data_IF_608176962450
#
_entry.id   IF_608176962450
#
_cell.length_a   1.000
_cell.length_b   1.000
_cell.length_c   1.000
_cell.angle_alpha   90.00
_cell.angle_beta   90.00
_cell.angle_gamma   90.00
#
_symmetry.space_group_name_H-M   'P 1'
#
loop_
_entity.id
_entity.type
_entity.pdbx_description
1 polymer ?
#
# COMPACT_ATOMS: atom_id res chain seq x y z
N UNK A 1 6.08 33.87 -51.24
CA UNK A 1 7.88 33.89 -52.52
C UNK A 1 6.99 34.22 -53.86
N UNK A 2 6.16 35.04 -53.87
CA UNK A 2 6.37 36.55 -55.29
C UNK A 2 8.44 36.32 -55.45
N UNK A 3 8.35 36.69 -56.97
CA UNK A 3 9.35 36.74 -57.61
C UNK A 3 10.34 36.00 -58.42
N UNK A 4 9.93 35.71 -59.77
CA UNK A 4 10.78 35.85 -60.81
C UNK A 4 9.56 36.35 -62.20
N UNK A 5 10.17 37.74 -62.10
CA UNK A 5 11.10 38.56 -62.50
C UNK A 5 10.85 38.35 -63.99
N UNK A 6 10.25 39.11 -64.67
CA UNK A 6 10.06 40.17 -66.27
C UNK A 6 11.40 40.12 -66.70
N UNK A 7 12.00 39.63 -67.87
CA UNK A 7 13.05 39.73 -68.68
C UNK A 7 12.72 40.02 -70.33
N UNK A 8 11.89 40.86 -70.14
CA UNK A 8 11.41 41.42 -72.22
C UNK A 8 11.53 42.83 -71.93
N UNK A 9 12.77 43.48 -71.89
CA UNK A 9 12.75 45.03 -72.17
C UNK A 9 14.14 45.05 -72.62
N UNK A 10 14.80 45.44 -73.82
CA UNK A 10 16.06 45.64 -73.93
C UNK A 10 16.38 45.40 -75.34
N UNK A 11 16.39 45.98 -76.37
CA UNK A 11 16.83 46.42 -77.95
C UNK A 11 15.65 46.16 -78.60
N UNK A 12 14.98 47.69 -78.72
CA UNK A 12 15.35 48.84 -78.88
C UNK A 12 16.12 48.30 -80.66
N UNK A 13 15.39 48.88 -81.83
CA UNK A 13 15.37 49.49 -82.96
C UNK A 13 16.30 49.34 -83.71
N UNK A 14 17.10 48.31 -84.46
CA UNK A 14 17.98 48.54 -85.09
C UNK A 14 17.48 47.34 -86.30
N UNK A 15 16.59 47.59 -86.98
CA UNK A 15 16.17 47.19 -88.15
C UNK A 15 14.77 47.59 -89.07
N UNK A 16 15.35 49.00 -89.43
CA UNK A 16 14.48 50.05 -89.81
C UNK A 16 15.34 51.22 -90.68
N UNK A 17 16.79 50.59 -91.44
CA UNK A 17 17.84 51.75 -92.06
C UNK A 17 18.51 50.74 -92.75
N UNK A 18 17.90 50.02 -93.86
CA UNK A 18 18.52 49.46 -94.92
C UNK A 18 17.61 49.44 -96.18
N UNK A 19 16.89 50.06 -96.30
CA UNK A 19 16.17 50.38 -98.20
C UNK A 19 15.64 51.89 -97.60
N UNK A 20 16.81 52.50 -98.06
CA UNK A 20 16.60 53.53 -99.11
C UNK A 20 18.00 54.44 -98.89
N UNK A 21 19.01 53.56 -100.34
CA UNK A 21 20.14 54.22 -100.88
C UNK A 21 20.94 53.98 -101.85
N UNK A 22 19.42 52.50 -102.78
CA UNK A 22 19.92 52.14 -103.59
C UNK A 22 19.37 52.98 -104.76
N UNK A 23 18.51 53.76 -104.57
CA UNK A 23 17.91 54.47 -105.97
C UNK A 23 19.06 55.43 -106.36
N UNK A 24 20.18 56.23 -105.81
CA UNK A 24 20.79 57.34 -106.02
C UNK A 24 22.45 56.69 -106.81
N UNK A 25 22.49 55.65 -107.01
CA UNK A 25 24.06 55.38 -107.98
C UNK A 25 23.38 54.75 -109.07
N UNK A 26 22.17 54.03 -109.36
CA UNK A 26 22.03 54.22 -111.36
C UNK A 26 21.50 55.31 -112.19
N UNK A 27 21.84 56.63 -110.96
CA UNK A 27 22.06 57.84 -111.73
C UNK A 27 22.87 58.60 -112.40
N UNK A 28 24.06 57.58 -112.37
CA UNK A 28 25.11 58.65 -112.11
C UNK A 28 26.43 57.85 -112.92
N UNK A 29 25.66 56.85 -113.63
CA UNK A 29 26.43 56.26 -114.83
C UNK A 29 26.01 56.57 -116.20
N UNK A 30 25.17 56.95 -116.78
CA UNK A 30 24.56 57.98 -118.27
C UNK A 30 25.42 58.86 -117.93
N UNK A 31 26.00 59.35 -119.02
CA UNK A 31 26.77 60.75 -119.33
C UNK A 31 28.50 60.76 -118.58
N UNK A 32 29.38 61.13 -119.14
CA UNK A 32 29.75 61.55 -120.49
C UNK A 32 30.77 60.89 -121.73
N UNK A 33 30.34 60.18 -122.44
CA UNK A 33 31.14 60.76 -123.63
C UNK A 33 30.71 61.39 -124.83
N UNK A 34 29.86 62.97 -124.72
CA UNK A 34 29.85 63.66 -125.87
C UNK A 34 31.34 63.48 -127.13
N UNK A 35 30.93 63.42 -128.33
CA UNK A 35 31.51 63.90 -129.13
C UNK A 35 33.12 63.83 -129.60
N UNK A 36 33.05 62.76 -130.22
CA UNK A 36 34.47 62.28 -131.36
C UNK A 36 33.20 62.74 -132.92
N UNK A 37 32.89 63.67 -133.78
CA UNK A 37 32.76 63.31 -134.65
C UNK A 37 33.44 63.31 -135.31
N UNK A 38 33.61 61.96 -136.34
CA UNK A 38 34.56 61.79 -137.61
C UNK A 38 33.30 61.03 -138.50
N UNK A 39 33.12 61.44 -139.43
CA UNK A 39 32.51 61.05 -140.73
C UNK A 39 34.05 60.23 -141.45
N UNK A 40 32.52 59.12 -142.25
CA UNK A 40 33.79 58.39 -143.37
C UNK A 40 34.61 56.96 -142.97
N UNK A 41 34.16 56.07 -143.88
CA UNK A 41 34.61 54.82 -143.98
C UNK A 41 34.18 53.91 -143.11
N UNK A 42 33.26 52.59 -143.37
CA UNK A 42 33.08 51.23 -142.92
C UNK A 42 34.81 50.87 -142.88
N UNK A 43 35.17 50.79 -141.64
CA UNK A 43 36.14 49.81 -140.65
C UNK A 43 35.61 48.88 -141.21
N UNK A 44 36.79 48.04 -141.91
CA UNK A 44 36.60 45.99 -141.86
C UNK A 44 36.66 45.63 -140.58
N UNK A 45 35.58 44.81 -139.89
CA UNK A 45 35.88 43.91 -139.21
C UNK A 45 36.35 43.06 -139.31
N UNK A 46 37.87 43.23 -138.54
CA UNK A 46 39.10 42.19 -138.60
C UNK A 46 38.61 40.65 -138.16
N UNK A 47 38.90 39.80 -139.25
CA UNK A 47 38.45 38.38 -138.50
C UNK A 47 39.12 38.03 -137.18
N UNK A 48 39.63 38.45 -136.56
CA UNK A 48 40.53 38.25 -135.50
C UNK A 48 39.93 38.76 -134.05
N UNK A 49 38.91 39.86 -134.34
CA UNK A 49 37.66 40.06 -133.37
C UNK A 49 36.69 39.13 -133.21
N UNK A 50 36.39 38.70 -133.96
CA UNK A 50 35.44 37.87 -134.23
C UNK A 50 35.67 36.31 -133.61
N UNK A 51 36.76 36.19 -134.14
CA UNK A 51 37.31 34.48 -133.47
C UNK A 51 37.41 34.69 -132.44
N UNK A 52 38.35 35.99 -131.50
CA UNK A 52 38.16 36.08 -129.86
C UNK A 52 37.03 36.09 -128.99
N UNK A 53 35.83 36.71 -129.88
CA UNK A 53 34.68 36.74 -128.91
C UNK A 53 34.33 34.72 -129.33
N UNK A 54 34.43 34.47 -130.33
CA UNK A 54 34.32 32.52 -130.65
C UNK A 54 34.66 32.15 -129.44
N UNK A 55 36.06 32.01 -129.30
CA UNK A 55 36.84 31.39 -128.46
C UNK A 55 36.79 31.70 -126.84
N UNK A 56 36.19 32.74 -126.38
CA UNK A 56 35.57 33.49 -125.18
C UNK A 56 34.07 32.83 -124.83
N UNK A 57 33.71 32.35 -126.10
CA UNK A 57 31.95 31.66 -126.20
C UNK A 57 32.41 30.40 -125.99
N UNK A 58 33.28 29.23 -126.77
CA UNK A 58 33.78 28.14 -126.21
C UNK A 58 34.26 28.05 -124.73
N UNK A 59 34.60 29.06 -124.38
CA UNK A 59 35.32 28.98 -122.97
C UNK A 59 33.96 28.75 -122.06
N UNK A 60 33.23 29.95 -122.83
CA UNK A 60 31.81 29.98 -121.57
C UNK A 60 31.04 28.96 -121.75
N UNK A 61 30.85 28.38 -122.42
CA UNK A 61 30.16 27.08 -122.80
C UNK A 61 30.67 25.29 -121.87
N UNK A 62 32.10 25.98 -121.93
CA UNK A 62 32.53 24.45 -121.37
C UNK A 62 32.54 24.64 -119.74
N UNK A 63 32.67 26.36 -119.46
CA UNK A 63 32.29 26.41 -117.51
C UNK A 63 30.88 26.50 -117.62
N UNK A 64 30.02 26.77 -118.01
CA UNK A 64 28.38 26.35 -117.76
C UNK A 64 28.25 24.62 -118.19
N UNK A 65 28.97 24.03 -118.88
CA UNK A 65 29.12 22.65 -118.50
C UNK A 65 29.29 22.12 -116.95
N UNK A 66 30.90 22.54 -117.05
CA UNK A 66 30.98 22.38 -115.87
C UNK A 66 30.70 22.57 -114.35
N UNK A 67 29.47 23.31 -114.80
CA UNK A 67 28.85 23.54 -113.90
C UNK A 67 27.51 22.56 -113.16
N UNK A 68 27.44 22.07 -114.32
CA UNK A 68 26.47 20.70 -114.49
C UNK A 68 24.62 21.81 -115.02
N UNK A 69 25.23 22.46 -116.44
CA UNK A 69 24.20 23.65 -117.05
C UNK A 69 23.36 22.67 -118.15
N UNK A 70 24.03 21.41 -118.41
CA UNK A 70 23.26 20.58 -119.01
C UNK A 70 22.10 19.68 -118.23
N UNK A 71 22.23 19.80 -117.02
CA UNK A 71 20.77 19.35 -116.39
C UNK A 71 20.11 20.33 -115.54
N UNK A 72 20.90 21.18 -115.28
CA UNK A 72 19.78 22.45 -114.34
C UNK A 72 19.43 23.59 -115.47
N UNK A 73 20.60 23.75 -116.13
CA UNK A 73 20.40 25.48 -117.30
C UNK A 73 20.12 24.74 -118.72
N UNK A 74 19.68 23.63 -118.90
CA UNK A 74 19.36 23.00 -120.39
C UNK A 74 18.95 23.67 -121.39
N UNK A 75 17.89 24.62 -121.37
CA UNK A 75 17.36 25.02 -122.38
C UNK A 75 18.67 26.17 -123.13
N UNK A 76 19.29 27.04 -121.63
CA UNK A 76 19.74 28.09 -121.93
C UNK A 76 21.24 27.82 -122.52
N UNK A 77 21.62 26.28 -122.30
CA UNK A 77 23.09 26.14 -122.74
C UNK A 77 22.89 25.48 -124.05
N UNK A 78 21.80 24.77 -124.52
CA UNK A 78 21.37 24.88 -125.91
C UNK A 78 21.34 25.83 -126.54
N UNK A 79 20.69 27.24 -125.96
CA UNK A 79 20.60 28.57 -127.02
C UNK A 79 21.99 28.83 -127.48
N UNK A 80 23.37 28.94 -126.19
CA UNK A 80 24.64 29.05 -126.15
C UNK A 80 24.99 28.08 -127.55
N UNK A 81 25.28 27.14 -127.42
CA UNK A 81 25.63 26.18 -128.14
C UNK A 81 24.89 26.21 -129.81
N UNK A 82 23.80 26.85 -130.07
CA UNK A 82 23.43 26.84 -131.21
C UNK A 82 24.01 28.04 -131.57
N UNK A 83 23.72 28.90 -130.80
CA UNK A 83 24.44 30.49 -131.40
C UNK A 83 26.01 30.61 -131.20
N UNK A 84 26.67 29.65 -131.07
CA UNK A 84 27.97 29.60 -131.36
C UNK A 84 28.15 29.15 -132.69
N UNK A 85 27.37 27.68 -132.79
CA UNK A 85 27.37 26.84 -134.39
C UNK A 85 26.96 28.11 -135.24
N UNK A 86 26.10 28.98 -135.16
CA UNK A 86 25.64 29.94 -136.28
C UNK A 86 26.85 30.90 -136.23
N UNK A 87 27.34 31.28 -135.44
CA UNK A 87 28.43 32.08 -135.64
C UNK A 87 29.23 31.75 -136.15
N UNK A 88 29.88 30.39 -136.17
CA UNK A 88 31.31 29.66 -136.68
C UNK A 88 30.81 29.79 -138.37
N UNK A 89 29.22 29.15 -138.46
CA UNK A 89 28.91 29.00 -139.80
C UNK A 89 28.95 30.75 -140.69
N UNK A 90 28.33 31.81 -140.25
CA UNK A 90 28.68 33.22 -140.69
C UNK A 90 29.87 33.53 -141.12
N UNK A 91 30.65 32.98 -140.03
CA UNK A 91 32.11 33.31 -140.43
C UNK A 91 32.73 32.52 -141.68
N UNK A 92 32.27 31.67 -141.70
CA UNK A 92 32.45 30.65 -143.06
C UNK A 92 32.19 31.61 -144.37
N UNK A 93 30.85 32.00 -144.36
CA UNK A 93 29.82 33.00 -144.87
C UNK A 93 30.21 34.18 -145.43
N UNK A 94 31.42 34.92 -144.41
CA UNK A 94 32.21 35.77 -144.72
C UNK A 94 31.59 37.53 -143.68
N UNK A 95 30.20 36.48 -143.66
CA UNK A 95 29.50 37.70 -142.75
C UNK A 95 29.68 38.09 -141.56
N UNK A 96 30.93 38.95 -140.87
CA UNK A 96 31.54 39.00 -139.72
C UNK A 96 30.68 39.86 -138.59
N UNK A 97 29.57 40.78 -139.43
CA UNK A 97 29.16 41.43 -138.22
C UNK A 97 28.01 40.22 -137.39
N UNK A 98 27.46 39.72 -138.30
CA UNK A 98 26.18 38.65 -137.99
C UNK A 98 27.16 37.63 -137.05
N UNK A 99 28.15 37.13 -137.49
CA UNK A 99 29.57 36.36 -136.56
C UNK A 99 29.31 36.81 -135.12
N UNK A 100 29.87 38.18 -135.28
CA UNK A 100 29.95 38.74 -134.13
C UNK A 100 28.97 38.82 -133.03
N UNK A 101 27.58 39.03 -133.45
CA UNK A 101 26.45 39.16 -132.49
C UNK A 101 26.17 38.04 -132.16
N UNK A 102 26.10 37.27 -133.18
CA UNK A 102 25.52 35.54 -133.26
C UNK A 102 27.03 34.59 -131.73
N UNK A 103 28.32 35.09 -131.75
CA UNK A 103 29.10 34.75 -131.16
C UNK A 103 29.20 35.92 -129.48
N UNK A 104 28.85 36.52 -129.79
CA UNK A 104 28.36 37.46 -128.33
C UNK A 104 27.28 37.00 -127.81
N UNK A 105 25.75 36.37 -128.68
CA UNK A 105 24.84 36.08 -128.12
C UNK A 105 25.32 34.99 -127.75
N UNK A 106 25.75 34.04 -128.02
CA UNK A 106 26.32 32.26 -127.36
C UNK A 106 26.99 32.52 -126.05
N UNK A 107 27.92 33.56 -125.68
CA UNK A 107 28.87 33.97 -124.70
C UNK A 107 27.88 34.33 -123.44
N UNK A 108 26.91 35.17 -123.73
CA UNK A 108 26.01 36.10 -122.80
C UNK A 108 25.25 34.34 -122.87
N UNK A 109 24.82 34.05 -123.19
CA UNK A 109 23.77 32.47 -123.06
C UNK A 109 24.48 31.45 -122.25
N UNK A 110 25.43 31.36 -122.44
CA UNK A 110 26.75 30.45 -121.80
C UNK A 110 26.79 31.09 -120.53
N UNK A 111 26.99 32.15 -120.18
CA UNK A 111 27.22 32.64 -118.87
C UNK A 111 25.96 32.97 -117.83
N UNK A 112 24.52 32.87 -118.45
CA UNK A 112 23.62 33.31 -117.83
C UNK A 112 23.29 31.13 -117.30
N UNK A 113 23.52 30.56 -118.50
CA UNK A 113 23.81 28.86 -118.36
C UNK A 113 24.38 28.40 -117.09
N UNK A 114 25.68 28.85 -117.21
CA UNK A 114 26.09 28.56 -115.67
C UNK A 114 25.51 29.12 -114.57
N UNK A 115 25.39 30.58 -114.95
CA UNK A 115 25.41 30.96 -113.14
C UNK A 115 23.33 30.53 -112.89
N UNK A 116 22.57 30.42 -113.52
CA UNK A 116 21.32 29.22 -112.99
C UNK A 116 21.59 28.26 -112.62
N UNK A 117 22.09 27.33 -113.30
CA UNK A 117 22.78 26.22 -112.86
C UNK A 117 23.78 26.21 -111.29
N UNK A 118 24.45 27.40 -111.65
CA UNK A 118 24.99 27.16 -109.85
C UNK A 118 24.03 27.48 -108.86
N UNK A 119 23.18 28.77 -109.60
CA UNK A 119 21.85 28.80 -108.49
C UNK A 119 21.13 28.21 -108.20
N UNK A 120 20.46 27.03 -109.11
CA UNK A 120 19.52 26.13 -109.40
C UNK A 120 20.34 25.09 -108.13
N UNK A 121 21.92 24.49 -108.27
CA UNK A 121 22.52 23.42 -107.62
C UNK A 121 22.55 24.15 -106.12
N UNK A 122 22.52 25.20 -105.57
CA UNK A 122 22.18 26.00 -104.39
C UNK A 122 21.30 26.09 -103.58
N UNK A 123 20.42 26.14 -104.38
CA UNK A 123 19.14 25.54 -104.21
C UNK A 123 18.38 24.33 -103.56
N UNK A 124 18.92 23.17 -104.79
CA UNK A 124 18.70 22.09 -104.16
C UNK A 124 19.66 21.41 -103.27
N UNK A 125 20.63 22.13 -103.38
CA UNK A 125 21.66 21.96 -101.83
C UNK A 125 20.98 22.65 -100.59
N UNK A 126 20.57 23.59 -100.29
CA UNK A 126 19.79 23.76 -99.30
C UNK A 126 17.99 23.37 -98.97
N UNK A 127 17.25 22.74 -100.09
CA UNK A 127 16.26 22.19 -100.29
C UNK A 127 16.46 20.95 -99.06
N UNK A 128 17.68 20.46 -99.87
CA UNK A 128 17.67 19.00 -99.05
C UNK A 128 18.31 19.16 -97.38
N UNK A 129 18.93 20.32 -97.20
CA UNK A 129 19.12 20.66 -95.86
C UNK A 129 18.11 20.99 -95.07
N UNK A 130 16.85 21.28 -95.39
CA UNK A 130 15.63 21.75 -95.05
C UNK A 130 14.83 20.71 -94.77
N UNK A 131 14.51 19.60 -96.04
CA UNK A 131 13.86 18.43 -95.93
C UNK A 131 14.44 17.71 -94.59
N UNK A 132 15.79 17.45 -94.57
CA UNK A 132 16.62 17.36 -93.10
C UNK A 132 16.06 17.73 -91.98
N UNK A 133 16.37 18.47 -92.12
CA UNK A 133 15.90 19.23 -90.39
C UNK A 133 14.20 19.38 -90.44
N UNK A 134 13.63 19.54 -91.76
CA UNK A 134 11.85 19.12 -91.13
C UNK A 134 11.98 17.92 -90.27
N UNK A 135 12.40 16.55 -91.37
CA UNK A 135 12.52 15.27 -90.82
C UNK A 135 13.29 15.42 -89.26
N UNK A 136 13.90 15.82 -89.20
CA UNK A 136 14.75 15.87 -87.44
C UNK A 136 13.12 16.75 -86.49
N UNK A 137 12.95 17.68 -87.12
CA UNK A 137 11.70 18.34 -85.98
C UNK A 137 10.57 17.44 -85.59
N UNK A 138 10.22 17.02 -86.52
CA UNK A 138 9.33 15.99 -86.74
C UNK A 138 9.21 14.81 -85.71
N UNK A 139 11.02 14.28 -85.82
CA UNK A 139 11.20 13.05 -85.04
C UNK A 139 11.53 13.30 -83.89
N UNK A 140 11.78 14.79 -83.01
CA UNK A 140 12.05 15.29 -81.96
C UNK A 140 10.69 15.73 -81.70
N UNK A 141 9.45 16.02 -81.86
CA UNK A 141 8.30 16.20 -81.20
C UNK A 141 7.35 14.60 -81.21
N UNK A 142 7.60 14.27 -81.90
CA UNK A 142 7.72 12.70 -81.70
C UNK A 142 8.08 12.12 -80.44
N UNK A 143 9.47 11.97 -79.86
CA UNK A 143 10.21 12.14 -79.00
C UNK A 143 9.53 12.79 -77.87
N UNK A 144 9.32 13.87 -77.97
CA UNK A 144 8.76 14.87 -76.91
C UNK A 144 7.95 14.49 -76.91
N UNK A 145 6.49 14.14 -77.43
CA UNK A 145 5.21 13.22 -77.22
C UNK A 145 5.54 12.21 -76.11
N UNK A 146 6.39 11.54 -76.62
CA UNK A 146 6.55 10.28 -76.11
C UNK A 146 7.28 10.55 -74.70
N UNK A 147 7.93 11.15 -74.36
CA UNK A 147 8.53 11.80 -73.02
C UNK A 147 7.40 12.58 -72.01
N UNK A 148 6.52 13.51 -72.76
CA UNK A 148 5.23 13.44 -71.88
C UNK A 148 4.52 12.39 -71.35
N UNK A 149 4.03 11.48 -72.06
CA UNK A 149 2.91 10.72 -71.84
C UNK A 149 4.35 9.88 -70.48
N UNK A 150 5.19 9.44 -70.98
CA UNK A 150 5.99 9.00 -69.88
C UNK A 150 6.02 9.35 -68.25
N UNK A 151 6.00 11.30 -68.50
CA UNK A 151 6.25 11.77 -67.54
C UNK A 151 4.63 11.98 -66.54
N UNK A 152 3.46 12.35 -67.43
CA UNK A 152 1.91 11.94 -66.65
C UNK A 152 1.74 10.74 -66.41
N UNK A 153 2.22 9.46 -66.69
CA UNK A 153 2.28 8.06 -66.23
C UNK A 153 3.20 8.26 -65.07
N UNK A 154 4.31 8.52 -64.65
CA UNK A 154 5.02 8.45 -63.59
C UNK A 154 4.14 9.66 -62.19
N UNK A 155 3.92 10.47 -63.02
CA UNK A 155 3.38 11.60 -61.91
C UNK A 155 2.04 11.18 -61.64
N UNK A 156 1.19 10.32 -62.32
CA UNK A 156 -0.05 9.49 -61.20
C UNK A 156 0.61 7.88 -60.70
N UNK A 157 1.86 7.34 -60.77
CA UNK A 157 2.16 6.24 -60.05
C UNK A 157 2.34 6.92 -59.27
N UNK A 158 3.23 8.17 -58.67
CA UNK A 158 3.44 9.13 -58.18
C UNK A 158 2.62 9.55 -56.67
N UNK A 159 1.33 9.93 -57.35
CA UNK A 159 0.60 10.03 -56.53
C UNK A 159 -0.47 9.33 -56.03
N UNK A 160 -0.62 8.02 -56.61
CA UNK A 160 -1.36 6.73 -55.88
C UNK A 160 -0.26 6.08 -54.98
N UNK A 161 0.94 6.10 -55.29
CA UNK A 161 2.19 5.85 -53.98
C UNK A 161 2.09 6.80 -52.82
N UNK A 162 1.45 7.94 -53.07
CA UNK A 162 1.58 8.97 -51.77
C UNK A 162 -0.02 8.90 -51.23
N UNK A 163 -0.83 8.23 -51.74
CA UNK A 163 -2.05 8.29 -51.19
C UNK A 163 -1.71 6.60 -50.78
N UNK A 164 -1.97 5.82 -50.86
CA UNK A 164 -1.06 4.40 -50.27
C UNK A 164 -0.16 4.45 -49.16
N UNK A 165 0.56 5.54 -49.02
CA UNK A 165 1.56 5.86 -47.89
C UNK A 165 0.57 6.40 -46.72
N UNK A 166 -0.05 7.16 -47.13
CA UNK A 166 -1.05 8.45 -46.53
C UNK A 166 -2.12 7.07 -45.54
N UNK A 167 -2.55 5.96 -46.76
CA UNK A 167 -3.09 5.27 -45.79
C UNK A 167 -2.73 4.22 -44.87
N UNK A 168 -1.66 4.12 -45.36
CA UNK A 168 -0.54 2.51 -44.66
C UNK A 168 -0.24 3.41 -43.41
N UNK A 169 0.52 4.93 -43.18
CA UNK A 169 -0.05 5.67 -41.77
C UNK A 169 -0.72 5.63 -40.76
N UNK A 170 -1.90 5.47 -41.46
CA UNK A 170 -2.84 6.10 -40.52
C UNK A 170 -3.55 4.63 -40.53
N UNK A 171 -3.35 3.22 -41.18
CA UNK A 171 -3.53 1.81 -40.56
C UNK A 171 -2.69 2.34 -38.83
N UNK A 172 -1.39 2.20 -39.54
CA UNK A 172 0.21 2.42 -38.57
C UNK A 172 -0.50 3.01 -37.02
N UNK A 173 -1.02 3.99 -37.51
CA UNK A 173 -1.01 4.92 -36.30
C UNK A 173 -2.33 4.56 -35.53
N UNK A 174 -3.66 4.06 -36.02
CA UNK A 174 -4.59 2.77 -35.54
C UNK A 174 -4.41 1.97 -34.73
N UNK A 175 -3.03 0.70 -35.57
CA UNK A 175 -2.57 -0.32 -34.74
C UNK A 175 -1.78 0.26 -33.47
N UNK A 176 -1.10 1.35 -33.81
CA UNK A 176 -0.28 2.04 -32.12
C UNK A 176 -1.26 2.28 -31.26
N UNK A 177 -2.49 3.05 -31.45
CA UNK A 177 -3.63 3.54 -30.69
C UNK A 177 -4.06 2.16 -30.12
N UNK A 178 -4.59 1.09 -30.84
CA UNK A 178 -5.49 -0.06 -30.30
C UNK A 178 -4.22 -0.67 -29.50
N UNK A 179 -2.66 -1.24 -29.66
CA UNK A 179 -1.71 -1.39 -28.70
C UNK A 179 -1.79 -1.06 -27.62
N UNK A 180 -1.78 0.42 -27.86
CA UNK A 180 -1.43 1.48 -26.57
C UNK A 180 -2.66 1.11 -25.67
N UNK A 181 -3.85 1.22 -25.99
CA UNK A 181 -5.21 0.99 -25.60
C UNK A 181 -4.87 -0.30 -24.74
N UNK A 182 -4.74 -1.32 -25.19
CA UNK A 182 -4.67 -3.00 -24.98
C UNK A 182 -4.09 -3.03 -23.90
N UNK A 183 -2.49 -2.63 -24.05
CA UNK A 183 -1.24 -2.11 -23.24
C UNK A 183 -1.66 -1.76 -21.88
N UNK A 184 -2.69 0.13 -21.72
CA UNK A 184 -3.38 0.26 -20.52
C UNK A 184 -4.27 -0.04 -19.83
N UNK A 185 -4.87 -1.55 -20.60
CA UNK A 185 -5.50 -2.66 -20.14
C UNK A 185 -5.41 -3.67 -19.19
N UNK A 186 -3.99 -4.04 -20.22
CA UNK A 186 -3.51 -5.25 -19.39
C UNK A 186 -2.97 -4.57 -18.12
N UNK A 187 -2.23 -3.43 -17.90
CA UNK A 187 -1.15 -3.03 -16.97
C UNK A 187 -2.33 -2.59 -16.03
N UNK A 188 -3.42 -1.91 -16.09
CA UNK A 188 -4.38 -2.06 -14.75
C UNK A 188 -5.08 -3.35 -14.37
N UNK A 189 -5.18 -4.33 -15.39
CA UNK A 189 -5.64 -5.70 -14.74
C UNK A 189 -4.44 -6.62 -13.92
N UNK A 190 -3.01 -6.50 -14.34
CA UNK A 190 -1.94 -6.63 -13.59
C UNK A 190 -2.20 -6.03 -12.14
N UNK A 191 -2.37 -4.49 -12.23
CA UNK A 191 -2.24 -3.87 -10.73
C UNK A 191 -3.10 -4.67 -9.72
N UNK A 192 -4.46 -4.65 -10.67
CA UNK A 192 -5.67 -5.02 -10.06
C UNK A 192 -5.15 -6.94 -8.83
N UNK A 193 -4.62 -7.31 -10.22
CA UNK A 193 -4.62 -9.09 -9.63
C UNK A 193 -2.85 -9.40 -8.66
N UNK A 194 -2.10 -8.36 -8.99
CA UNK A 194 -1.28 -7.87 -8.03
C UNK A 194 -1.96 -7.66 -6.36
N UNK A 195 -2.76 -6.54 -6.76
CA UNK A 195 -3.57 -6.07 -5.50
C UNK A 195 -4.55 -7.58 -4.15
N UNK A 196 -5.02 -8.11 -5.62
CA UNK A 196 -5.87 -9.06 -5.45
C UNK A 196 -4.77 -10.04 -4.52
N UNK A 197 -3.53 -10.43 -5.31
CA UNK A 197 -2.83 -11.34 -4.46
C UNK A 197 -2.03 -11.07 -3.32
N UNK A 198 -1.55 -9.83 -3.27
CA UNK A 198 -1.39 -9.53 -1.60
C UNK A 198 -2.39 -9.26 -0.29
N UNK A 199 -3.86 -8.71 -0.91
CA UNK A 199 -4.65 -9.77 0.02
C UNK A 199 -5.29 -10.74 0.07
N UNK A 200 -5.23 -11.64 -0.59
CA UNK A 200 -5.19 -13.08 -0.47
C UNK A 200 -3.57 -13.24 0.13
N UNK A 201 -3.06 -13.32 -0.04
CA UNK A 201 -1.70 -13.56 0.77
C UNK A 201 -1.42 -12.76 2.56
N UNK A 202 -2.04 -11.87 2.69
CA UNK A 202 -2.41 -11.47 4.04
C UNK A 202 -3.45 -12.62 4.75
N UNK A 203 -4.68 -12.74 3.93
CA UNK A 203 -5.51 -13.18 4.68
C UNK A 203 -5.24 -14.76 4.65
N UNK A 204 -4.23 -15.33 4.25
CA UNK A 204 -3.81 -16.56 3.96
C UNK A 204 -2.53 -16.84 5.18
N UNK A 205 -1.57 -15.86 5.60
CA UNK A 205 -0.89 -15.53 6.62
C UNK A 205 -1.61 -15.16 7.77
N UNK A 206 -2.39 -14.27 8.31
CA UNK A 206 -3.62 -14.12 9.06
C UNK A 206 -4.32 -15.91 9.40
N UNK A 207 -4.67 -16.26 8.53
CA UNK A 207 -5.40 -17.58 8.44
C UNK A 207 -4.65 -19.22 9.32
N UNK A 208 -3.25 -19.27 8.73
CA UNK A 208 -2.16 -19.77 9.47
C UNK A 208 -1.46 -19.63 10.79
N UNK A 209 -1.84 -18.17 11.12
CA UNK A 209 -1.45 -17.90 12.45
C UNK A 209 -2.92 -18.15 13.54
N UNK A 210 -3.90 -18.05 12.87
CA UNK A 210 -5.11 -18.82 13.62
C UNK A 210 -5.36 -19.85 13.73
N UNK A 211 -4.68 -21.03 12.87
CA UNK A 211 -4.57 -22.25 12.89
C UNK A 211 -3.60 -22.48 14.13
N UNK A 212 -2.25 -22.36 13.79
CA UNK A 212 -1.28 -22.07 15.25
C UNK A 212 -1.91 -22.03 16.34
N UNK A 213 -2.97 -21.00 16.19
CA UNK A 213 -3.12 -20.47 18.00
C UNK A 213 -4.07 -21.75 18.24
N UNK A 214 -4.79 -22.06 17.83
CA UNK A 214 -5.94 -22.86 17.58
C UNK A 214 -5.35 -24.25 18.17
N UNK A 215 -4.32 -24.88 17.10
CA UNK A 215 -3.65 -26.25 17.50
C UNK A 215 -3.19 -25.73 18.96
N UNK A 216 -2.27 -24.93 19.22
CA UNK A 216 -1.32 -24.33 20.87
C UNK A 216 -2.84 -24.63 21.87
N UNK A 217 -3.89 -24.30 21.53
CA UNK A 217 -5.01 -24.19 22.59
C UNK A 217 -5.45 -25.81 22.64
N UNK A 218 -5.62 -26.54 21.60
CA UNK A 218 -5.85 -27.90 21.53
C UNK A 218 -4.98 -28.52 22.99
N UNK A 219 -3.71 -28.47 21.85
CA UNK A 219 -2.50 -29.24 23.07
C UNK A 219 -2.67 -28.76 24.36
N UNK A 220 -2.86 -27.38 24.89
CA UNK A 220 -2.70 -27.18 26.64
C UNK A 220 -4.47 -27.88 26.51
N UNK A 221 -5.70 -27.66 25.78
CA UNK A 221 -6.82 -28.51 26.66
C UNK A 221 -6.68 -30.18 26.57
N UNK A 222 -5.80 -30.75 25.90
CA UNK A 222 -5.00 -32.17 25.84
C UNK A 222 -4.86 -32.03 27.25
N UNK A 223 -3.20 -31.29 27.39
CA UNK A 223 -2.71 -31.51 28.81
C UNK A 223 -3.63 -31.00 30.42
N UNK A 224 -4.87 -30.63 30.60
CA UNK A 224 -5.41 -30.08 31.09
C UNK A 224 -6.70 -31.92 31.56
N UNK A 225 -7.06 -32.25 30.21
CA UNK A 225 -7.52 -33.21 29.90
C UNK A 225 -7.08 -34.57 30.99
N UNK A 226 -5.60 -34.37 30.70
CA UNK A 226 -4.60 -35.02 31.55
C UNK A 226 -4.58 -35.16 32.49
N UNK A 227 -3.88 -34.39 33.22
CA UNK A 227 -4.66 -33.63 34.41
C UNK A 227 -5.49 -33.60 35.26
N UNK A 228 -6.30 -33.62 34.72
CA UNK A 228 -8.24 -34.41 35.43
C UNK A 228 -8.33 -35.72 35.33
N UNK A 229 -7.68 -36.01 34.40
CA UNK A 229 -7.93 -37.88 34.37
C UNK A 229 -6.39 -38.25 35.74
N UNK A 230 -5.95 -37.94 35.81
CA UNK A 230 -4.75 -38.05 36.79
C UNK A 230 -5.51 -38.31 38.16
N UNK A 231 -5.98 -36.81 38.41
CA UNK A 231 -7.08 -36.17 39.60
C UNK A 231 -8.03 -36.98 39.98
N UNK A 232 -8.77 -37.54 39.19
CA UNK A 232 -9.79 -38.50 38.96
C UNK A 232 -9.56 -39.87 39.57
N UNK A 233 -8.71 -40.39 38.64
CA UNK A 233 -7.68 -41.62 39.35
C UNK A 233 -7.48 -41.15 40.71
N UNK A 234 -6.92 -40.50 41.32
CA UNK A 234 -6.24 -40.73 42.57
C UNK A 234 -7.31 -40.14 43.54
N UNK A 235 -8.45 -39.69 43.08
CA UNK A 235 -9.73 -39.38 44.22
C UNK A 235 -10.62 -40.66 43.97
N UNK A 236 -10.40 -41.67 43.27
CA UNK A 236 -11.19 -42.65 42.93
C UNK A 236 -10.20 -44.07 44.11
N UNK A 237 -8.78 -43.66 43.92
CA UNK A 237 -7.99 -44.88 44.89
C UNK A 237 -8.38 -44.47 45.96
N UNK A 238 -8.50 -42.98 46.71
CA UNK A 238 -8.99 -42.31 47.73
C UNK A 238 -10.14 -42.70 48.82
N UNK A 239 -11.10 -42.79 47.24
CA UNK A 239 -11.91 -43.66 47.50
C UNK A 239 -12.29 -45.07 48.10
N UNK A 240 -11.50 -45.74 47.49
CA UNK A 240 -11.06 -47.39 47.32
C UNK A 240 -10.38 -47.26 49.13
N UNK A 241 -9.54 -46.60 49.37
CA UNK A 241 -8.94 -46.40 50.08
C UNK A 241 -9.86 -46.43 51.29
N UNK A 242 -10.27 -45.49 51.78
CA UNK A 242 -11.75 -45.24 52.80
C UNK A 242 -12.74 -46.00 52.50
N UNK A 243 -13.32 -46.96 51.57
CA UNK A 243 -13.85 -47.98 52.04
C UNK A 243 -13.59 -49.01 52.89
N UNK A 244 -12.16 -49.68 52.53
CA UNK A 244 -11.30 -50.59 52.83
C UNK A 244 -11.33 -50.42 54.45
N UNK A 245 -10.55 -49.03 55.06
CA UNK A 245 -10.73 -48.54 56.25
C UNK A 245 -12.36 -48.49 56.57
N UNK A 246 -13.40 -48.01 56.31
CA UNK A 246 -14.51 -48.28 56.71
C UNK A 246 -15.02 -49.45 57.15
N UNK A 247 -14.91 -50.56 56.08
CA UNK A 247 -15.03 -51.91 56.50
C UNK A 247 -14.24 -53.02 57.19
N UNK A 248 -13.10 -52.31 57.33
CA UNK A 248 -11.81 -52.75 58.68
C UNK A 248 -12.37 -52.09 59.91
N UNK A 249 -12.92 -50.83 60.10
CA UNK A 249 -13.58 -50.29 61.32
C UNK A 249 -14.93 -50.98 61.38
N UNK A 250 -15.76 -51.60 60.90
CA UNK A 250 -16.90 -51.72 60.58
C UNK A 250 -16.83 -53.57 61.68
N UNK A 251 -15.62 -54.19 60.64
CA UNK A 251 -15.12 -55.65 61.10
C UNK A 251 -14.86 -55.51 62.67
N UNK A 252 -13.90 -54.00 63.18
CA UNK A 252 -13.26 -54.34 64.12
C UNK A 252 -14.43 -53.68 65.30
N UNK A 253 -15.41 -52.75 65.24
CA UNK A 253 -16.47 -52.51 66.22
C UNK A 253 -17.75 -53.93 66.60
N UNK A 254 -17.83 -54.74 65.24
CA UNK A 254 -18.83 -55.31 65.59
C UNK A 254 -17.90 -56.55 66.78
N UNK A 255 -16.46 -56.89 66.29
CA UNK A 255 -15.83 -58.27 67.36
C UNK A 255 -16.19 -57.93 67.94
N UNK A 256 -15.55 -56.06 68.44
CA UNK A 256 -15.64 -55.41 70.20
C UNK A 256 -17.02 -55.68 70.60
N UNK A 257 -17.67 -55.27 69.94
CA UNK A 257 -19.44 -55.26 70.55
C UNK A 257 -19.79 -57.05 70.73
N UNK A 258 -19.08 -57.76 69.97
CA UNK A 258 -19.42 -59.42 70.45
C UNK A 258 -18.34 -59.26 71.44
N UNK A 259 -17.04 -58.95 71.94
CA UNK A 259 -16.14 -59.41 73.06
C UNK A 259 -17.01 -58.19 74.37
N UNK A 260 -17.97 -57.34 74.03
CA UNK A 260 -18.68 -56.68 75.35
C UNK A 260 -19.68 -57.57 75.30
N UNK A 261 -20.54 -57.72 74.43
CA UNK A 261 -21.87 -58.94 74.61
C UNK A 261 -21.49 -60.10 75.28
N UNK A 262 -19.79 -60.71 75.45
CA UNK A 262 -19.65 -61.80 76.12
C UNK A 262 -19.09 -61.42 77.49
N UNK A 263 -18.66 -60.44 77.27
CA UNK A 263 -18.30 -59.66 78.47
C UNK A 263 -19.75 -59.34 79.93
N UNK A 264 -20.81 -58.83 79.00
CA UNK A 264 -21.97 -58.66 79.96
C UNK A 264 -22.65 -60.04 80.42
N UNK A 265 -22.44 -60.18 79.80
CA UNK A 265 -23.08 -62.42 80.16
C UNK A 265 -22.23 -62.75 81.28
N UNK A 266 -20.64 -62.52 81.25
CA UNK A 266 -20.26 -62.70 82.04
C UNK A 266 -20.18 -61.66 83.62
N UNK A 267 -20.40 -60.71 83.63
CA UNK A 267 -20.75 -59.89 84.39
C UNK A 267 -22.24 -59.63 85.07
N UNK A 268 -22.88 -60.73 84.10
CA UNK A 268 -24.44 -61.03 84.95
C UNK A 268 -24.58 -62.02 85.85
N UNK A 269 -23.55 -63.64 85.59
CA UNK A 269 -23.23 -64.30 85.90
C UNK A 269 -21.76 -64.28 87.29
N UNK A 270 -21.53 -63.25 87.58
CA UNK A 270 -20.40 -62.73 88.56
C UNK A 270 -21.80 -61.58 89.12
N UNK A 271 -21.16 -61.60 90.53
CA UNK A 271 -21.74 -60.73 91.68
C UNK A 271 -21.23 -59.55 91.99
N UNK A 272 -20.59 -58.78 90.47
CA UNK A 272 -20.14 -57.48 90.06
C UNK A 272 -21.46 -56.51 90.10
N UNK A 273 -22.64 -56.71 89.76
CA UNK A 273 -23.79 -56.02 89.98
C UNK A 273 -24.40 -55.16 90.75
N UNK A 274 -24.02 -56.04 92.32
CA UNK A 274 -24.13 -55.82 93.58
C UNK A 274 -23.16 -55.28 94.32
N UNK A 275 -21.72 -55.36 93.60
CA UNK A 275 -20.91 -54.10 94.03
C UNK A 275 -20.57 -52.82 93.36
N UNK A 276 -21.21 -53.17 92.16
CA UNK A 276 -21.71 -51.99 91.52
C UNK A 276 -22.30 -50.77 92.36
N UNK A 277 -23.79 -51.28 92.65
CA UNK A 277 -24.50 -50.92 93.67
C UNK A 277 -23.80 -49.91 95.21
N UNK A 278 -23.03 -50.97 95.53
CA UNK A 278 -22.51 -50.37 96.70
C UNK A 278 -20.91 -49.03 96.41
N UNK A 279 -20.31 -49.37 95.18
CA UNK A 279 -19.42 -48.37 94.92
C UNK A 279 -20.43 -47.19 94.13
N UNK A 280 -21.37 -47.07 93.69
CA UNK A 280 -22.06 -45.80 93.15
C UNK A 280 -23.02 -45.16 94.64
N UNK A 281 -23.06 -45.97 95.21
CA UNK A 281 -23.47 -45.32 97.06
C UNK A 281 -22.22 -44.55 97.36
N UNK A 282 -21.08 -44.99 97.48
CA UNK A 282 -19.85 -44.38 97.89
C UNK A 282 -19.41 -43.20 97.02
N UNK A 283 -19.55 -43.52 95.74
CA UNK A 283 -19.61 -42.35 95.25
C UNK A 283 -20.32 -41.10 94.63
N UNK A 284 -21.53 -41.32 95.18
CA UNK A 284 -22.78 -40.65 95.65
C UNK A 284 -22.52 -39.70 96.55
N UNK A 285 -21.84 -40.41 98.08
CA UNK A 285 -21.55 -40.08 99.04
C UNK A 285 -20.14 -38.51 98.70
N UNK A 286 -19.31 -39.11 98.47
CA UNK A 286 -17.87 -38.40 97.87
C UNK A 286 -18.25 -37.11 96.69
N UNK A 287 -19.23 -37.36 96.23
CA UNK A 287 -19.76 -36.30 95.29
C UNK A 287 -20.57 -35.10 96.06
N UNK A 288 -21.52 -35.41 96.75
CA UNK A 288 -21.99 -34.61 97.74
C UNK A 288 -20.99 -34.05 98.53
N UNK A 289 -19.94 -35.03 99.49
CA UNK A 289 -18.82 -34.15 99.75
C UNK A 289 -17.88 -33.06 99.08
N UNK A 290 -17.85 -33.41 97.86
CA UNK A 290 -16.67 -32.30 96.86
C UNK A 290 -17.74 -31.09 96.39
N UNK A 291 -19.18 -31.34 96.20
CA UNK A 291 -20.17 -30.04 95.68
C UNK A 291 -20.23 -29.46 97.00
N UNK A 292 -20.22 -30.09 98.56
CA UNK A 292 -20.03 -29.37 99.43
C UNK A 292 -18.81 -28.06 99.65
N UNK A 293 -17.78 -28.96 99.38
CA UNK A 293 -16.48 -28.17 99.37
C UNK A 293 -15.98 -27.11 98.26
N UNK A 294 -16.78 -27.35 97.19
CA UNK A 294 -16.99 -26.43 95.79
C UNK A 294 -17.57 -25.48 96.74
N UNK A 295 -19.14 -25.53 97.08
CA UNK A 295 -19.54 -24.22 97.60
C UNK A 295 -18.85 -23.50 98.47
N UNK A 296 -18.52 -24.40 99.24
CA UNK A 296 -17.36 -23.23 100.10
C UNK A 296 -16.00 -22.29 99.88
N UNK A 297 -16.28 -22.23 98.10
CA UNK A 297 -14.93 -21.60 97.46
C UNK A 297 -15.42 -20.81 96.81
N UNK A 298 -16.94 -20.48 96.17
CA UNK A 298 -17.82 -19.42 95.52
C UNK A 298 -18.16 -18.81 96.99
N UNK A 299 -18.12 -17.25 96.34
CA UNK A 299 -18.79 -16.36 97.56
C UNK A 299 -20.20 -16.26 97.32
N UNK A 300 -21.07 -16.61 98.49
CA UNK A 300 -22.34 -16.75 98.96
C UNK A 300 -22.85 -15.52 98.13
N UNK A 301 -23.83 -15.09 96.96
CA UNK A 301 -24.25 -13.85 97.06
C UNK A 301 -25.86 -14.03 97.71
N UNK A 302 -25.66 -12.99 98.23
CA UNK A 302 -26.98 -12.62 98.95
C UNK A 302 -27.81 -12.40 98.91
N UNK A 303 -27.88 -12.00 97.72
CA UNK A 303 -28.93 -11.27 96.47
C UNK A 303 -30.05 -10.32 97.80
N UNK A 304 -29.04 -9.73 98.28
CA UNK A 304 -30.11 -8.30 99.35
C UNK A 304 -29.06 -7.74 99.72
N UNK A 305 -28.74 -6.31 99.57
CA UNK A 305 -28.15 -4.99 99.91
C UNK A 305 -28.36 -4.02 100.98
N UNK A 306 -27.59 -3.72 101.66
CA UNK A 306 -27.80 -2.92 102.74
C UNK A 306 -27.30 -1.48 102.25
N UNK A 307 -26.72 -0.89 100.72
CA UNK A 307 -26.64 0.14 100.38
C UNK A 307 -27.87 1.16 99.92
N UNK A 308 -27.69 2.47 100.01
CA UNK A 308 -28.82 3.35 99.78
C UNK A 308 -28.44 3.17 97.87
N UNK A 309 -29.89 3.87 97.53
CA UNK A 309 -29.99 4.17 96.12
C UNK A 309 -28.36 5.30 95.97
N UNK A 310 -28.07 6.54 96.45
CA UNK A 310 -27.18 6.94 96.08
C UNK A 310 -26.20 6.59 96.44
N UNK A 311 -25.86 5.51 97.02
CA UNK A 311 -24.42 4.74 97.28
C UNK A 311 -24.26 3.74 96.36
N UNK A 312 -25.59 3.28 96.19
CA UNK A 312 -25.66 2.68 94.61
C UNK A 312 -25.23 3.33 93.16
N UNK A 313 -25.40 4.56 93.14
CA UNK A 313 -25.35 5.36 92.21
C UNK A 313 -23.76 5.96 92.17
N UNK A 314 -23.06 6.15 93.19
CA UNK A 314 -21.45 6.43 93.38
C UNK A 314 -21.13 5.53 92.91
N UNK A 315 -21.15 4.55 93.48
CA UNK A 315 -20.12 3.13 92.92
C UNK A 315 -20.32 3.04 91.97
N UNK A 316 -21.38 2.73 91.00
CA UNK A 316 -21.79 2.93 89.66
C UNK A 316 -20.75 3.35 88.85
N UNK A 317 -20.89 5.13 89.49
CA UNK A 317 -19.87 6.15 88.95
C UNK A 317 -18.24 5.92 89.01
N UNK A 318 -18.39 5.30 89.94
CA UNK A 318 -16.75 4.98 90.49
C UNK A 318 -15.91 3.83 89.51
N UNK A 319 -17.07 2.21 89.02
CA UNK A 319 -16.78 1.30 88.53
C UNK A 319 -16.54 1.89 86.75
N UNK A 320 -17.79 2.58 86.91
CA UNK A 320 -17.86 3.51 85.56
C UNK A 320 -16.06 4.03 84.91
N UNK A 321 -15.53 4.91 86.04
CA UNK A 321 -14.63 5.76 85.70
C UNK A 321 -13.10 4.57 85.65
N UNK A 322 -13.22 3.37 86.37
CA UNK A 322 -12.57 2.78 86.70
C UNK A 322 -12.09 1.74 85.03
N UNK A 323 -13.42 1.42 84.77
CA UNK A 323 -13.52 0.81 83.42
C UNK A 323 -13.25 1.33 82.10
N UNK A 324 -13.18 3.05 82.67
CA UNK A 324 -12.73 4.08 81.34
C UNK A 324 -11.74 4.24 81.29
N UNK A 325 -10.94 4.20 82.52
CA UNK A 325 -8.85 4.37 82.47
C UNK A 325 -8.51 3.03 81.73
N UNK A 326 -9.51 1.61 82.04
CA UNK A 326 -8.58 0.76 81.05
C UNK A 326 -9.05 1.31 79.71
N UNK A 327 -10.13 1.14 79.23
CA UNK A 327 -10.24 1.90 77.88
C UNK A 327 -9.43 3.04 77.25
N UNK A 328 -9.01 3.91 78.25
CA UNK A 328 -8.11 4.68 77.60
C UNK A 328 -6.41 4.35 77.69
N UNK A 329 -6.29 3.11 78.11
CA UNK A 329 -4.71 2.30 78.28
C UNK A 329 -4.23 2.87 79.43
N UNK A 330 -5.06 3.71 80.06
CA UNK A 330 -3.98 4.16 81.33
C UNK A 330 -4.32 3.08 82.29
N UNK A 331 -2.96 2.14 82.38
CA UNK A 331 -3.30 1.21 83.19
C UNK A 331 -2.52 1.62 84.75
N UNK A 332 -2.25 2.54 84.99
CA UNK A 332 -1.58 3.13 86.37
C UNK A 332 -2.76 3.61 87.30
N UNK A 333 -4.03 4.41 86.66
CA UNK A 333 -4.95 5.11 87.30
C UNK A 333 -6.13 3.59 86.89
N UNK A 334 -5.50 2.57 85.95
CA UNK A 334 -6.90 1.58 86.37
C UNK A 334 -6.15 0.88 87.87
N UNK A 335 -5.46 0.52 88.00
CA UNK A 335 -4.89 0.01 89.19
C UNK A 335 -4.88 0.89 90.33
N UNK A 336 -4.77 1.90 90.43
CA UNK A 336 -4.80 2.98 91.72
C UNK A 336 -6.15 2.20 92.41
N UNK A 337 -7.35 2.45 91.67
CA UNK A 337 -8.39 1.75 92.36
C UNK A 337 -8.71 0.87 92.85
N UNK A 338 -7.86 -0.09 92.65
CA UNK A 338 -7.75 -1.40 93.65
C UNK A 338 -7.32 -1.02 94.90
N UNK A 339 -7.73 -2.22 96.08
CA UNK A 339 -6.70 -2.07 97.47
C UNK A 339 -5.54 -3.03 97.27
N UNK A 340 -4.87 -2.74 98.76
CA UNK A 340 -3.77 -3.69 98.79
C UNK A 340 -4.01 -5.10 98.66
N UNK A 341 -4.72 -5.35 99.37
CA UNK A 341 -5.58 -6.96 99.40
C UNK A 341 -6.31 -7.65 98.34
N UNK A 342 -6.33 -6.57 97.70
CA UNK A 342 -7.49 -7.40 96.50
C UNK A 342 -7.10 -8.26 95.93
N UNK A 343 -8.06 -9.26 96.00
CA UNK A 343 -8.35 -10.18 95.13
C UNK A 343 -8.35 -11.21 94.49
N UNK A 344 -7.63 -12.06 93.19
CA UNK A 344 -7.93 -11.75 91.71
C UNK A 344 -8.29 -13.28 91.49
N UNK A 345 -9.44 -13.87 91.25
CA UNK A 345 -9.21 -15.12 89.94
C UNK A 345 -9.21 -14.96 88.66
N UNK A 346 -8.82 -15.62 87.89
CA UNK A 346 -8.44 -16.43 86.80
C UNK A 346 -9.23 -17.83 86.07
N UNK A 347 -10.09 -17.77 85.96
CA UNK A 347 -10.17 -19.16 85.34
C UNK A 347 -10.35 -19.43 83.70
N UNK A 348 -9.45 -20.30 83.35
CA UNK A 348 -9.50 -20.51 81.77
C UNK A 348 -10.06 -21.71 81.76
N UNK A 349 -11.27 -21.63 80.80
CA UNK A 349 -11.98 -22.92 80.20
C UNK A 349 -11.54 -22.93 78.45
N UNK A 350 -11.28 -24.55 78.42
CA UNK A 350 -10.94 -25.29 77.36
C UNK A 350 -11.43 -26.25 76.98
N UNK A 351 -12.37 -26.91 75.91
CA UNK A 351 -12.80 -27.52 76.09
C UNK A 351 -13.37 -28.50 76.72
N UNK A 352 -12.96 -29.26 77.83
CA UNK A 352 -13.18 -29.74 78.89
C UNK A 352 -12.59 -29.73 80.05
N UNK A 353 -11.65 -29.02 80.25
CA UNK A 353 -11.24 -28.62 80.83
C UNK A 353 -11.08 -27.14 81.73
N UNK A 354 -11.46 -26.84 83.02
CA UNK A 354 -11.35 -25.90 83.80
C UNK A 354 -9.94 -25.61 84.86
N UNK A 355 -9.34 -24.77 83.87
CA UNK A 355 -7.81 -23.94 85.39
C UNK A 355 -8.23 -22.95 85.78
N UNK A 356 -8.42 -22.61 87.08
CA UNK A 356 -8.35 -21.96 88.05
C UNK A 356 -7.00 -21.51 88.62
N UNK A 357 -6.99 -20.43 88.65
CA UNK A 357 -5.29 -19.68 88.89
C UNK A 357 -5.92 -18.60 89.81
N UNK A 358 -5.30 -18.44 91.49
CA UNK A 358 -5.17 -17.10 91.73
C UNK A 358 -4.54 -16.16 91.65
N UNK A 359 -4.30 -14.96 91.36
CA UNK A 359 -3.41 -14.14 90.93
C UNK A 359 -2.73 -13.40 91.63
N UNK A 360 -1.30 -13.06 92.36
CA UNK A 360 -0.96 -12.14 93.08
C UNK A 360 -0.77 -10.63 92.19
N UNK A 361 -0.51 -9.50 92.72
CA UNK A 361 -0.99 -8.41 92.23
C UNK A 361 0.12 -8.55 91.37
N UNK A 362 1.13 -8.62 91.42
CA UNK A 362 1.89 -8.21 90.24
C UNK A 362 1.93 -9.33 88.59
N UNK A 363 1.27 -10.82 88.91
CA UNK A 363 0.42 -11.54 88.01
C UNK A 363 -0.76 -10.75 87.54
N UNK A 364 -1.35 -9.93 88.02
CA UNK A 364 -2.89 -9.60 88.05
C UNK A 364 -2.11 -8.14 86.78
N UNK A 365 -1.20 -7.22 87.52
CA UNK A 365 -0.37 -6.34 86.34
C UNK A 365 -0.46 -6.68 84.61
N UNK A 366 0.71 -7.88 85.14
CA UNK A 366 1.24 -8.28 83.54
C UNK A 366 -0.03 -9.01 83.07
N UNK A 367 -0.78 -9.48 83.92
CA UNK A 367 -1.87 -10.29 82.82
C UNK A 367 -3.21 -8.83 82.19
N UNK A 368 -3.42 -8.12 83.21
CA UNK A 368 -4.27 -7.05 82.54
C UNK A 368 -3.85 -6.30 81.59
N UNK A 369 -2.34 -5.69 81.47
CA UNK A 369 -1.59 -5.06 80.45
C UNK A 369 -1.59 -6.34 79.04
N UNK A 370 -1.36 -7.50 78.89
CA UNK A 370 -1.74 -8.11 78.09
C UNK A 370 -3.15 -8.28 77.30
N UNK A 371 -4.27 -8.20 78.65
CA UNK A 371 -5.58 -7.78 78.25
C UNK A 371 -5.94 -6.52 77.61
N UNK A 372 -5.38 -5.50 78.05
CA UNK A 372 -5.80 -4.38 77.19
C UNK A 372 -4.98 -4.21 76.04
N UNK A 373 -3.79 -4.74 75.32
CA UNK A 373 -3.00 -4.69 74.41
C UNK A 373 -3.52 -5.38 73.59
N UNK A 374 -4.67 -6.50 73.78
CA UNK A 374 -5.49 -7.52 72.98
C UNK A 374 -6.94 -6.69 72.59
N UNK A 375 -7.00 -6.46 71.29
CA UNK A 375 -8.54 -6.06 70.60
C UNK A 375 -10.06 -6.38 71.23
N UNK A 376 -9.97 -6.90 72.35
CA UNK A 376 -10.92 -7.15 72.69
C UNK A 376 -11.80 -5.58 72.56
N UNK A 377 -13.57 -6.61 72.28
CA UNK A 377 -14.43 -5.82 72.11
C UNK A 377 -15.48 -5.93 73.14
N UNK A 378 -16.14 -4.47 74.09
CA UNK A 378 -16.59 -5.07 74.91
C UNK A 378 -18.43 -5.71 74.83
N UNK A 379 -19.09 -6.29 75.11
CA UNK A 379 -20.46 -7.16 74.57
C UNK A 379 -21.68 -6.37 75.37
N UNK A 380 -21.07 -6.63 76.32
CA UNK A 380 -22.40 -6.53 77.82
C UNK A 380 -21.47 -5.88 78.93
N UNK A 381 -22.42 -5.01 79.51
CA UNK A 381 -22.31 -5.48 81.06
C UNK A 381 -23.55 -5.01 81.61
N UNK A 382 -23.43 -5.62 82.89
CA UNK A 382 -24.58 -4.92 84.23
C UNK A 382 -24.15 -5.24 85.21
N UNK A 383 -25.06 -3.95 85.90
CA UNK A 383 -24.58 -3.65 87.38
C UNK A 383 -25.37 -4.36 88.13
N UNK A 384 -25.15 -4.38 89.51
CA UNK A 384 -25.86 -5.34 90.50
C UNK A 384 -25.32 -4.62 91.36
N UNK A 385 -26.39 -5.06 92.79
CA UNK A 385 -25.51 -4.21 94.20
C UNK A 385 -25.71 -5.70 95.22
N UNK A 386 -25.41 -6.28 96.26
CA UNK A 386 -25.05 -7.57 96.93
C UNK A 386 -24.25 -6.84 98.42
N UNK A 387 -24.95 -7.69 99.30
CA UNK A 387 -24.62 -7.05 101.03
C UNK A 387 -23.86 -5.21 100.60
N UNK A 388 -22.62 -5.09 100.99
CA UNK A 388 -22.29 -3.79 101.55
C UNK A 388 -21.37 -3.43 99.77
N UNK A 389 -21.72 -4.64 98.49
CA UNK A 389 -20.81 -4.03 97.50
C UNK A 389 -21.59 -3.23 96.49
N UNK A 390 -21.20 -2.85 95.39
CA UNK A 390 -21.59 -2.54 94.24
C UNK A 390 -20.91 -3.96 92.91
N UNK A 391 -21.20 -4.50 92.27
CA UNK A 391 -20.88 -5.41 91.20
C UNK A 391 -20.78 -4.55 89.80
N UNK A 392 -20.02 -4.88 89.19
CA UNK A 392 -19.87 -4.90 87.57
C UNK A 392 -19.99 -6.51 87.12
N UNK A 393 -20.27 -6.63 85.93
CA UNK A 393 -19.86 -7.49 84.83
C UNK A 393 -19.61 -7.19 83.48
N UNK A 394 -18.68 -7.21 83.02
CA UNK A 394 -18.40 -6.63 82.35
C UNK A 394 -18.15 -8.21 81.54
N UNK A 395 -18.60 -8.09 79.77
CA UNK A 395 -18.32 -9.28 79.03
C UNK A 395 -17.94 -8.48 77.76
N UNK A 396 -16.48 -9.42 77.29
CA UNK A 396 -15.51 -9.02 76.04
C UNK A 396 -15.34 -10.39 75.37
N UNK A 397 -15.58 -10.12 73.67
CA UNK A 397 -15.01 -11.08 72.81
C UNK A 397 -13.83 -10.39 71.93
N UNK A 398 -13.18 -11.27 71.52
CA UNK A 398 -12.22 -11.23 70.01
C UNK A 398 -12.15 -11.92 69.35
N UNK A 399 -11.86 -12.18 68.19
CA UNK A 399 -11.20 -13.10 67.52
C UNK A 399 -10.54 -14.33 68.39
N UNK A 400 -10.26 -15.71 68.03
CA UNK A 400 -9.49 -16.27 68.39
C UNK A 400 -8.53 -16.44 67.39
N UNK A 401 -7.18 -16.05 68.21
CA UNK A 401 -5.46 -16.31 67.38
C UNK A 401 -5.39 -17.83 67.23
N UNK A 402 -6.24 -18.92 67.56
CA UNK A 402 -5.74 -19.87 67.27
C UNK A 402 -6.77 -20.82 66.09
N UNK A 403 -7.76 -19.80 65.70
CA UNK A 403 -8.27 -20.13 64.41
C UNK A 403 -7.87 -20.06 63.26
N UNK A 404 -7.36 -21.67 62.52
CA UNK A 404 -7.07 -22.35 61.54
C UNK A 404 -7.75 -21.92 60.29
N UNK A 405 -6.84 -20.61 59.24
CA UNK A 405 -7.66 -20.76 58.28
C UNK A 405 -8.52 -21.65 57.45
N UNK A 406 -9.41 -21.81 57.41
CA UNK A 406 -10.14 -22.95 56.52
C UNK A 406 -11.83 -23.03 57.01
N UNK A 407 -12.68 -22.42 56.54
CA UNK A 407 -13.85 -23.01 56.27
C UNK A 407 -14.83 -23.26 57.48
N UNK A 408 -14.28 -23.40 58.79
CA UNK A 408 -15.03 -23.67 59.87
C UNK A 408 -15.51 -21.67 60.94
N UNK A 409 -16.55 -21.90 61.25
CA UNK A 409 -17.19 -20.62 61.66
C UNK A 409 -15.92 -20.10 62.49
N UNK A 410 -15.90 -18.61 62.78
CA UNK A 410 -14.91 -17.94 63.36
C UNK A 410 -15.13 -18.25 64.81
N UNK A 411 -13.82 -18.57 65.44
CA UNK A 411 -13.92 -19.08 66.61
C UNK A 411 -13.82 -17.85 67.49
N UNK A 412 -14.68 -17.87 68.61
CA UNK A 412 -13.94 -16.39 69.48
C UNK A 412 -13.69 -16.81 70.99
N UNK A 413 -12.42 -15.73 71.35
CA UNK A 413 -12.29 -15.73 72.47
C UNK A 413 -13.66 -15.10 73.58
N UNK A 414 -14.51 -15.33 74.73
CA UNK A 414 -14.94 -14.84 75.34
C UNK A 414 -14.15 -14.69 76.67
N UNK A 415 -14.35 -13.25 77.22
CA UNK A 415 -14.02 -13.15 78.80
C UNK A 415 -15.06 -12.01 79.24
N UNK A 416 -15.25 -13.18 80.66
CA UNK A 416 -16.36 -12.18 81.32
C UNK A 416 -15.08 -11.79 82.29
N UNK A 417 -15.76 -10.69 83.18
CA UNK A 417 -14.85 -9.39 84.33
C UNK A 417 -15.97 -9.74 84.80
N UNK A 418 -16.06 -10.13 86.35
CA UNK A 418 -17.01 -9.11 87.69
C UNK A 418 -16.15 -8.95 88.55
N UNK A 419 -16.52 -7.86 89.15
CA UNK A 419 -15.11 -6.86 89.72
C UNK A 419 -16.30 -6.26 90.76
N UNK A 420 -16.24 -6.34 92.41
CA UNK A 420 -16.97 -5.93 92.96
C UNK A 420 -16.16 -4.83 93.92
N UNK A 421 -17.19 -3.53 93.99
CA UNK A 421 -16.28 -2.31 94.90
C UNK A 421 -16.97 -2.36 96.51
N UNK A 422 -16.18 -2.19 97.16
CA UNK A 422 -16.54 -1.35 98.30
C UNK A 422 -16.12 -0.37 98.82
N UNK A 423 -17.02 0.85 99.39
CA UNK A 423 -16.50 1.90 100.66
C UNK A 423 -15.01 1.14 101.54
N UNK A 424 -14.58 1.91 101.30
CA UNK A 424 -13.14 1.77 102.45
C UNK A 424 -12.74 3.00 102.80
N UNK A 425 -13.55 3.50 104.35
CA UNK A 425 -13.22 5.18 104.52
C UNK A 425 -14.48 6.06 103.74
N UNK A 426 -14.10 7.25 103.39
CA UNK A 426 -15.04 7.86 102.12
C UNK A 426 -14.53 7.70 100.65
N UNK A 427 -14.02 6.33 100.41
CA UNK A 427 -13.28 6.03 99.34
C UNK A 427 -13.91 4.81 98.81
N UNK A 428 -14.07 4.48 97.58
CA UNK A 428 -14.75 3.35 96.57
C UNK A 428 -13.32 2.65 96.36
N UNK A 429 -13.19 1.18 96.44
CA UNK A 429 -12.49 0.59 96.40
C UNK A 429 -12.37 -0.82 95.86
N UNK A 430 -11.99 -1.48 94.62
CA UNK A 430 -11.81 -2.75 93.82
C UNK A 430 -10.77 -3.61 94.93
N UNK A 431 -11.78 -4.25 95.87
CA UNK A 431 -11.09 -5.36 96.81
C UNK A 431 -11.51 -6.71 96.08
N UNK A 432 -12.18 -7.39 94.86
CA UNK A 432 -12.03 -8.50 94.41
C UNK A 432 -12.64 -8.75 93.23
N UNK A 433 -12.32 -8.95 92.23
CA UNK A 433 -12.35 -9.28 90.48
C UNK A 433 -12.56 -10.95 90.33
N UNK A 434 -12.91 -11.29 89.68
CA UNK A 434 -12.56 -12.63 88.74
C UNK A 434 -13.07 -12.78 87.53
N UNK A 435 -12.61 -12.66 86.93
CA UNK A 435 -12.22 -13.49 85.23
C UNK A 435 -12.88 -14.87 84.89
N UNK A 436 -13.34 -14.87 83.67
CA UNK A 436 -13.36 -16.23 83.17
C UNK A 436 -13.29 -16.14 81.91
N UNK A 437 -12.79 -16.90 81.22
CA UNK A 437 -12.02 -16.37 79.89
C UNK A 437 -12.05 -18.29 78.88
N UNK A 438 -13.22 -18.28 78.17
CA UNK A 438 -13.73 -19.14 77.23
C UNK A 438 -12.57 -18.69 75.78
N UNK A 439 -11.78 -19.79 75.50
CA UNK A 439 -10.84 -20.12 74.73
C UNK A 439 -11.62 -20.73 73.06
N UNK A 440 -11.78 -20.06 72.62
CA UNK A 440 -12.02 -21.19 71.33
C UNK A 440 -13.37 -21.32 71.06
N UNK A 441 -14.48 -20.66 71.82
CA UNK A 441 -15.99 -21.11 71.48
C UNK A 441 -16.53 -20.72 70.19
N UNK A 442 -17.64 -21.44 69.49
CA UNK A 442 -18.07 -21.04 68.74
C UNK A 442 -19.13 -19.66 68.54
N UNK A 443 -19.16 -18.60 67.59
CA UNK A 443 -20.24 -18.50 68.20
C UNK A 443 -21.54 -18.43 67.74
N UNK A 444 -22.32 -18.95 68.91
CA UNK A 444 -24.04 -19.73 69.22
C UNK A 444 -24.48 -17.78 69.24
N UNK A 445 -25.13 -17.45 68.38
CA UNK A 445 -26.22 -16.33 68.63
C UNK A 445 -26.15 -14.95 68.24
N UNK A 446 -25.92 -14.58 67.38
CA UNK A 446 -26.75 -13.01 67.30
C UNK A 446 -27.99 -13.45 66.29
N UNK A 447 -28.64 -12.67 66.82
CA UNK A 447 -29.68 -13.21 65.55
C UNK A 447 -29.85 -11.67 64.71
N UNK A 448 -29.67 -11.44 63.94
CA UNK A 448 -29.84 -10.70 62.49
C UNK A 448 -31.02 -9.61 63.02
N UNK A 449 -30.60 -8.76 63.55
CA UNK A 449 -31.55 -7.69 62.83
C UNK A 449 -30.91 -6.77 62.36
#
# INVERSE_FOLDING_TARGET
MKALRDRSIGKQSLLRTWKKNRLYHIWLCLLPMFLIACSGSLGKIHLEDVNTIIAQSETAIEQAHLANAQYLASDTLQQAEHALASAKEAVGAKDGLGAMHLAYNALTQAQIAEQEAMYKSQGNGLNAIIKHKEAKIVALEADLGTADKALEESRTDVKQLDMQKEQLQADMDQKLQEAEQAHRKIFQDYNRIKTDHGYLQSKLDTTQTELRQAQSRAEEHEHQIDQLRRELADAQSSVERAHKVAAEAQTQATAQAQRYSKHIEQLDQSNVLKQRGDMLARKKQEAKAYVQQQRRKQAIRTNSTSLTSEQIASGRAFISGWALARSAKDINQHLSRYTQDATLYQTVIRASNEEQTHLNRLQMVDALKRMVDAEWQKTDSKFDADGESVIATYRFSRLSRNAVSGGIPALHDLWTREVWVRQVGAEWKIFRESWRIYEAVPRYGVAAN
#
